data_IF_394406641821
#
_entry.id   IF_394406641821
#
_cell.length_a   1.000
_cell.length_b   1.000
_cell.length_c   1.000
_cell.angle_alpha   90.00
_cell.angle_beta   90.00
_cell.angle_gamma   90.00
#
_symmetry.space_group_name_H-M   'P 1'
#
loop_
_entity.id
_entity.type
_entity.pdbx_description
1 polymer ?
#
# COMPACT_ATOMS: atom_id res chain seq x y z
N UNK A 1 -24.18 -17.91 -17.92
CA UNK A 1 -22.85 -19.20 -18.32
C UNK A 1 -23.15 -19.42 -19.78
N UNK A 2 -21.80 -19.72 -20.80
CA UNK A 2 -21.83 -19.93 -21.82
C UNK A 2 -22.35 -21.49 -21.73
N UNK A 3 -23.20 -22.26 -21.88
CA UNK A 3 -22.68 -23.96 -21.41
C UNK A 3 -21.73 -24.90 -22.33
N UNK A 4 -21.38 -24.33 -23.37
CA UNK A 4 -20.06 -24.61 -24.07
C UNK A 4 -18.68 -24.54 -24.51
N UNK A 5 -18.52 -23.62 -22.61
CA UNK A 5 -16.80 -23.34 -22.45
C UNK A 5 -15.95 -23.91 -22.02
N UNK A 6 -16.74 -25.50 -21.53
CA UNK A 6 -15.69 -26.51 -21.07
C UNK A 6 -14.50 -27.09 -22.51
N UNK A 7 -13.35 -27.14 -22.27
CA UNK A 7 -12.77 -27.67 -22.57
C UNK A 7 -11.65 -28.91 -22.20
N UNK A 8 -12.33 -29.80 -22.55
CA UNK A 8 -11.09 -30.87 -21.60
C UNK A 8 -9.99 -31.16 -21.83
N UNK A 9 -9.21 -30.84 -23.22
CA UNK A 9 -7.78 -30.54 -22.98
C UNK A 9 -7.63 -29.31 -22.56
N UNK A 10 -7.84 -28.61 -22.28
CA UNK A 10 -7.52 -27.01 -20.92
C UNK A 10 -7.61 -27.80 -19.67
N UNK A 11 -8.60 -28.68 -19.76
CA UNK A 11 -8.40 -28.75 -17.77
C UNK A 11 -7.23 -29.98 -17.55
N UNK A 12 -7.11 -31.04 -19.03
CA UNK A 12 -5.98 -31.95 -18.80
C UNK A 12 -4.64 -31.46 -19.21
N UNK A 13 -4.43 -29.41 -19.27
CA UNK A 13 -3.23 -29.02 -19.59
C UNK A 13 -3.48 -28.44 -18.13
N UNK A 14 -3.95 -28.41 -17.48
CA UNK A 14 -3.90 -28.17 -15.96
C UNK A 14 -4.33 -26.98 -15.44
N UNK A 15 -5.73 -26.40 -16.60
CA UNK A 15 -6.64 -24.84 -16.56
C UNK A 15 -8.12 -25.04 -16.30
N UNK A 16 -8.71 -24.99 -15.22
CA UNK A 16 -9.44 -25.35 -15.38
C UNK A 16 -10.88 -23.91 -14.61
N UNK A 17 -11.25 -23.47 -16.44
CA UNK A 17 -12.19 -22.82 -16.87
C UNK A 17 -13.53 -22.80 -15.93
N UNK A 18 -13.57 -23.69 -15.25
CA UNK A 18 -15.09 -23.61 -14.30
C UNK A 18 -14.56 -23.12 -12.57
N UNK A 19 -13.43 -23.31 -12.75
CA UNK A 19 -13.30 -22.35 -11.57
C UNK A 19 -12.99 -21.31 -11.63
N UNK A 20 -12.34 -20.55 -12.72
CA UNK A 20 -12.39 -19.14 -12.93
C UNK A 20 -13.74 -18.18 -12.85
N UNK A 21 -14.96 -19.27 -13.46
CA UNK A 21 -16.54 -18.60 -13.29
C UNK A 21 -17.14 -18.34 -12.04
N UNK A 22 -16.21 -19.70 -11.08
CA UNK A 22 -17.10 -19.34 -10.10
C UNK A 22 -16.20 -18.44 -9.05
N UNK A 23 -15.27 -18.28 -9.15
CA UNK A 23 -14.51 -17.13 -8.71
C UNK A 23 -14.93 -15.87 -8.79
N UNK A 24 -15.10 -15.75 -10.74
CA UNK A 24 -16.03 -14.65 -10.47
C UNK A 24 -17.12 -14.08 -9.64
N UNK A 25 -18.05 -15.21 -9.80
CA UNK A 25 -19.67 -15.09 -8.95
C UNK A 25 -19.38 -14.77 -7.79
N UNK A 26 -18.03 -15.56 -6.67
CA UNK A 26 -17.86 -14.88 -5.65
C UNK A 26 -17.08 -13.60 -5.46
N UNK A 27 -17.12 -13.31 -6.19
CA UNK A 27 -16.11 -11.83 -6.32
C UNK A 27 -17.01 -10.80 -6.06
N UNK A 28 -18.16 -11.20 -7.15
CA UNK A 28 -18.94 -10.14 -7.08
C UNK A 28 -19.73 -8.93 -6.46
N UNK A 29 -20.30 -9.94 -5.17
CA UNK A 29 -20.72 -9.15 -4.10
C UNK A 29 -19.75 -7.91 -3.25
N UNK A 30 -17.98 -8.44 -3.59
CA UNK A 30 -17.14 -7.59 -3.20
C UNK A 30 -16.92 -6.51 -3.46
N UNK A 31 -16.52 -6.52 -5.24
CA UNK A 31 -16.43 -5.89 -6.12
C UNK A 31 -18.18 -4.46 -5.89
N UNK A 32 -19.24 -4.94 -5.83
CA UNK A 32 -20.03 -4.13 -6.08
C UNK A 32 -20.00 -3.13 -4.93
N UNK A 33 -19.36 -2.90 -4.17
CA UNK A 33 -19.10 -2.09 -2.92
C UNK A 33 -17.94 -1.14 -3.56
N UNK A 34 -17.20 -1.46 -4.20
CA UNK A 34 -16.03 -0.22 -4.46
C UNK A 34 -16.58 0.54 -5.71
N UNK A 35 -18.22 0.60 -6.17
CA UNK A 35 -18.45 1.12 -7.08
C UNK A 35 -18.36 2.85 -6.29
N UNK A 36 -18.10 4.18 -7.72
CA UNK A 36 -17.76 5.29 -7.00
C UNK A 36 -18.79 5.84 -8.23
N UNK A 37 -18.80 7.06 -8.13
CA UNK A 37 -19.43 7.64 -9.28
C UNK A 37 -18.55 7.71 -10.84
N UNK A 38 -18.91 7.67 -11.91
CA UNK A 38 -18.18 7.05 -13.11
C UNK A 38 -17.47 5.48 -13.54
N UNK A 39 -18.00 4.95 -11.86
CA UNK A 39 -17.66 3.09 -12.34
C UNK A 39 -18.70 2.38 -12.18
N UNK A 40 -19.91 2.45 -13.40
CA UNK A 40 -20.86 2.40 -13.17
C UNK A 40 -21.00 1.07 -14.44
N UNK A 41 -19.61 0.48 -15.32
CA UNK A 41 -20.15 -0.57 -15.48
C UNK A 41 -19.78 -1.79 -14.88
N UNK A 42 -20.72 -3.05 -15.11
CA UNK A 42 -20.49 -4.65 -14.99
C UNK A 42 -18.94 -5.08 -15.31
N UNK A 43 -18.35 -5.71 -14.53
CA UNK A 43 -17.10 -6.16 -14.41
C UNK A 43 -17.24 -7.31 -15.33
N UNK A 44 -16.61 -7.77 -16.54
CA UNK A 44 -16.22 -8.98 -17.50
C UNK A 44 -16.39 -8.54 -18.69
N UNK A 45 -16.46 -7.10 -18.91
CA UNK A 45 -15.92 -6.61 -20.41
C UNK A 45 -14.50 -7.35 -20.79
N UNK A 46 -14.35 -6.68 -21.95
CA UNK A 46 -12.64 -6.75 -22.40
C UNK A 46 -11.93 -5.65 -21.62
N UNK A 47 -12.46 -4.21 -21.43
CA UNK A 47 -11.77 -3.68 -20.23
C UNK A 47 -12.45 -3.12 -19.03
N UNK A 48 -11.90 -2.15 -18.24
CA UNK A 48 -12.58 -1.67 -17.23
C UNK A 48 -13.07 -0.31 -17.44
N UNK A 49 -14.37 0.15 -17.73
CA UNK A 49 -14.51 1.56 -18.00
C UNK A 49 -14.97 2.59 -17.08
N UNK A 50 -14.26 3.89 -17.27
CA UNK A 50 -14.01 4.89 -15.71
C UNK A 50 -14.55 6.59 -16.46
N UNK A 51 -15.55 7.09 -16.36
CA UNK A 51 -16.17 8.37 -16.76
C UNK A 51 -15.52 9.31 -15.69
N UNK A 52 -14.45 10.14 -15.87
CA UNK A 52 -13.76 11.04 -14.64
C UNK A 52 -14.52 12.07 -14.71
N UNK A 53 -14.70 12.50 -13.28
CA UNK A 53 -15.39 14.31 -13.35
C UNK A 53 -14.15 14.81 -13.76
N UNK A 54 -14.07 15.75 -14.86
CA UNK A 54 -13.33 17.20 -14.73
C UNK A 54 -13.67 18.36 -14.49
N UNK A 55 -15.29 18.79 -13.78
CA UNK A 55 -15.71 19.91 -13.21
C UNK A 55 -14.55 20.64 -12.57
N UNK A 56 -14.27 21.75 -12.44
CA UNK A 56 -13.51 22.64 -12.06
C UNK A 56 -11.91 22.15 -11.82
N UNK A 57 -11.59 21.84 -12.99
CA UNK A 57 -10.15 21.46 -14.03
C UNK A 57 -9.96 21.85 -14.63
N UNK A 58 -9.13 22.62 -14.70
CA UNK A 58 -8.19 23.59 -15.83
C UNK A 58 -7.13 23.00 -16.89
N UNK A 59 -6.16 21.66 -15.90
CA UNK A 59 -5.31 21.10 -16.66
C UNK A 59 -5.05 20.08 -15.66
N UNK A 60 -6.02 18.76 -16.24
CA UNK A 60 -6.33 17.39 -15.98
C UNK A 60 -5.17 16.58 -15.66
N UNK A 61 -4.41 16.00 -15.32
CA UNK A 61 -3.45 14.84 -14.82
C UNK A 61 -3.22 13.82 -14.47
N UNK A 62 -3.24 12.95 -15.22
CA UNK A 62 -3.09 11.53 -14.62
C UNK A 62 -2.34 10.82 -14.20
N UNK A 63 -2.39 10.52 -13.24
CA UNK A 63 -1.34 9.53 -12.33
C UNK A 63 -1.32 8.27 -11.86
N UNK A 64 -0.47 7.64 -12.64
CA UNK A 64 -0.76 6.11 -12.34
C UNK A 64 0.65 5.32 -11.63
N UNK A 65 0.19 4.65 -10.88
CA UNK A 65 0.61 3.84 -10.00
C UNK A 65 0.94 2.27 -9.94
N UNK A 66 1.84 1.40 -10.11
CA UNK A 66 1.55 -0.06 -10.12
C UNK A 66 2.35 -0.91 -8.84
N UNK A 67 2.18 -2.23 -8.30
CA UNK A 67 2.98 -2.40 -7.37
C UNK A 67 2.28 -3.79 -6.78
N UNK A 68 2.92 -4.51 -6.41
CA UNK A 68 2.95 -6.32 -5.83
C UNK A 68 2.98 -6.03 -4.19
N UNK A 69 2.75 -7.46 -4.21
CA UNK A 69 2.23 -7.46 -2.26
C UNK A 69 4.00 -8.30 -1.98
N UNK A 70 4.59 -8.46 -2.90
CA UNK A 70 5.94 -9.31 -3.08
C UNK A 70 5.80 -10.02 -2.11
N UNK A 71 7.27 -10.37 -1.10
CA UNK A 71 7.57 -11.77 -0.48
C UNK A 71 6.89 -11.96 0.84
N UNK A 72 5.84 -10.92 1.64
CA UNK A 72 4.96 -10.96 2.30
C UNK A 72 3.95 -12.12 2.09
N UNK A 73 3.49 -12.31 0.87
CA UNK A 73 2.86 -13.79 0.55
C UNK A 73 3.12 -14.80 1.29
N UNK A 74 4.47 -14.77 1.16
CA UNK A 74 4.42 -16.35 1.61
C UNK A 74 4.33 -16.07 3.56
N UNK A 75 4.25 -15.68 3.92
CA UNK A 75 3.37 -15.32 5.69
C UNK A 75 1.70 -15.86 5.49
N UNK A 76 1.09 -15.38 4.31
CA UNK A 76 -0.38 -15.29 3.89
C UNK A 76 -0.63 -17.08 3.44
N UNK A 77 0.66 -17.55 2.57
CA UNK A 77 0.58 -19.19 2.32
C UNK A 77 1.10 -20.12 3.99
N UNK A 78 1.60 -19.76 4.83
CA UNK A 78 2.24 -20.31 5.91
C UNK A 78 0.81 -20.24 7.03
N UNK A 79 0.34 -19.01 7.44
CA UNK A 79 -0.54 -18.41 7.95
C UNK A 79 -2.23 -19.15 7.46
N UNK A 80 -2.20 -19.80 5.97
CA UNK A 80 -3.45 -19.86 5.57
C UNK A 80 -5.14 -18.52 5.35
N UNK A 81 -4.04 -17.58 5.40
CA UNK A 81 -4.76 -15.86 5.37
C UNK A 81 -4.58 -15.45 4.71
N UNK A 82 -5.55 -15.08 3.51
CA UNK A 82 -5.77 -14.71 1.61
C UNK A 82 -6.33 -13.04 1.58
N UNK A 83 -7.14 -13.15 3.01
CA UNK A 83 -8.17 -11.93 2.98
C UNK A 83 -7.47 -10.48 3.35
N UNK A 84 -5.85 -10.48 3.85
CA UNK A 84 -5.34 -8.92 4.20
C UNK A 84 -4.74 -8.61 2.63
N UNK A 85 -3.91 -9.16 2.44
CA UNK A 85 -3.38 -8.76 1.35
C UNK A 85 -3.12 -8.25 0.05
N UNK A 86 -4.82 -8.21 0.01
CA UNK A 86 -5.08 -7.26 -1.00
C UNK A 86 -5.40 -6.02 -0.80
N UNK A 87 -5.49 -5.96 0.40
CA UNK A 87 -5.27 -4.55 1.30
C UNK A 87 -3.84 -3.75 0.86
N UNK A 88 -2.95 -4.73 1.20
CA UNK A 88 -1.35 -4.49 0.91
C UNK A 88 -1.09 -3.93 -0.53
N UNK A 89 -1.82 -4.46 -1.42
CA UNK A 89 -1.75 -4.40 -3.15
C UNK A 89 -2.22 -3.14 -3.70
N UNK A 90 -3.41 -2.52 -2.82
CA UNK A 90 -4.12 -1.62 -3.24
C UNK A 90 -3.18 -0.44 -1.84
N UNK A 91 -2.49 -0.38 -1.16
CA UNK A 91 -2.62 0.45 -0.44
C UNK A 91 -0.71 0.74 -1.35
N UNK A 92 0.13 -0.03 -1.65
CA UNK A 92 0.98 0.64 -2.46
C UNK A 92 0.97 1.08 -3.28
N UNK A 93 -0.12 1.38 -4.36
CA UNK A 93 -0.14 1.51 -5.24
C UNK A 93 -0.79 3.16 -5.31
N UNK A 94 -2.06 2.57 -4.42
CA UNK A 94 -2.94 4.35 -4.17
C UNK A 94 -2.02 5.30 -3.07
N UNK A 95 -1.29 5.12 -1.97
CA UNK A 95 -0.26 5.63 -1.73
C UNK A 95 0.61 6.37 -2.12
N UNK A 96 1.38 5.67 -3.11
CA UNK A 96 2.17 6.29 -4.19
C UNK A 96 1.78 7.39 -5.00
N UNK A 97 0.99 7.31 -5.62
CA UNK A 97 -0.20 8.25 -6.71
C UNK A 97 -0.50 9.57 -5.36
N UNK A 98 -0.93 9.75 -4.13
CA UNK A 98 -1.31 10.70 -3.06
C UNK A 98 -0.09 11.17 -3.12
N UNK A 99 0.92 10.80 -2.81
CA UNK A 99 2.42 11.81 -2.87
C UNK A 99 2.16 12.94 -4.30
N UNK A 100 1.89 12.81 -4.89
CA UNK A 100 1.28 13.88 -6.08
C UNK A 100 0.43 14.51 -5.58
N UNK A 101 -0.33 14.15 -4.89
CA UNK A 101 -1.89 15.05 -4.86
C UNK A 101 -2.54 14.34 -5.60
N UNK A 102 -2.69 12.89 -6.61
CA UNK A 102 -3.73 12.69 -7.40
C UNK A 102 -4.70 12.49 -6.44
N UNK A 103 -6.27 11.92 -6.69
CA UNK A 103 -7.21 11.33 -5.99
C UNK A 103 -7.26 9.84 -6.33
N UNK A 104 -7.41 8.91 -6.34
CA UNK A 104 -7.73 7.13 -6.85
C UNK A 104 -8.99 7.48 -7.75
N UNK A 105 -9.10 7.23 -8.88
CA UNK A 105 -10.44 6.81 -9.18
C UNK A 105 -10.53 5.70 -9.48
N UNK A 106 -9.41 4.93 -10.26
CA UNK A 106 -9.97 3.10 -10.08
C UNK A 106 -8.95 2.39 -9.55
N UNK A 107 -8.83 1.10 -9.57
CA UNK A 107 -7.33 -0.11 -9.47
C UNK A 107 -8.04 -1.46 -10.58
N UNK A 108 -7.06 -1.42 -10.58
CA UNK A 108 -7.37 -2.93 -11.35
C UNK A 108 -6.04 -4.17 -10.77
N UNK A 109 -6.22 -5.61 -10.70
CA UNK A 109 -5.50 -6.22 -10.35
C UNK A 109 -5.14 -7.27 -11.19
N UNK A 110 -4.18 -7.82 -10.72
CA UNK A 110 -3.38 -9.41 -11.59
C UNK A 110 -2.94 -10.52 -10.76
N UNK A 111 -3.72 -11.71 -10.75
CA UNK A 111 -3.46 -12.71 -9.91
C UNK A 111 -2.72 -13.60 -10.69
N UNK A 112 -1.49 -13.80 -10.64
CA UNK A 112 -1.14 -14.83 -11.02
C UNK A 112 -1.13 -16.30 -9.98
N UNK A 113 -1.57 -16.95 -10.50
CA UNK A 113 -1.52 -18.70 -9.46
C UNK A 113 -0.76 -19.88 -9.86
N UNK A 114 -0.88 -20.94 -9.49
CA UNK A 114 -0.21 -22.16 -9.84
C UNK A 114 -1.66 -23.05 -9.77
N UNK A 115 -2.84 -22.68 -9.33
CA UNK A 115 -3.62 -23.12 -9.67
C UNK A 115 -4.96 -22.48 -8.67
N UNK A 116 -5.95 -22.54 -9.93
CA UNK A 116 -6.78 -21.12 -9.39
C UNK A 116 -7.84 -22.22 -7.69
N UNK A 117 -8.06 -21.43 -6.88
CA UNK A 117 -8.97 -22.10 -5.78
C UNK A 117 -9.68 -21.24 -5.88
N UNK A 118 -11.34 -21.07 -6.07
CA UNK A 118 -12.08 -19.77 -6.00
C UNK A 118 -12.28 -19.15 -4.95
N UNK A 119 -11.85 -19.67 -3.67
CA UNK A 119 -12.44 -19.41 -2.42
C UNK A 119 -11.30 -18.75 -1.69
N UNK A 120 -10.17 -18.96 -2.26
CA UNK A 120 -8.64 -18.41 -2.27
C UNK A 120 -8.91 -17.02 -3.08
N UNK A 121 -8.96 -17.45 -4.68
CA UNK A 121 -9.65 -15.96 -5.05
C UNK A 121 -10.48 -15.35 -4.59
N UNK A 122 -11.20 -15.39 -4.07
CA UNK A 122 -12.31 -14.52 -3.44
C UNK A 122 -11.95 -13.28 -2.23
N UNK A 123 -11.44 -14.40 -1.34
CA UNK A 123 -10.53 -14.04 0.05
C UNK A 123 -9.74 -12.64 -0.80
N UNK A 124 -8.66 -12.58 -1.80
CA UNK A 124 -7.59 -12.24 -2.47
C UNK A 124 -8.62 -10.76 -2.68
N UNK A 125 -9.60 -11.16 -3.88
CA UNK A 125 -10.30 -9.97 -3.83
C UNK A 125 -11.06 -9.26 -3.39
N UNK A 126 -11.86 -9.99 -2.31
CA UNK A 126 -11.60 -9.38 -0.91
C UNK A 126 -11.09 -8.11 -0.41
N UNK A 127 -10.11 -8.60 -0.33
CA UNK A 127 -8.86 -7.73 0.29
C UNK A 127 -8.65 -6.50 -0.39
N UNK A 128 -8.46 -6.85 -2.00
CA UNK A 128 -8.55 -5.63 -2.94
C UNK A 128 -9.50 -4.69 -2.92
N UNK A 129 -10.90 -5.42 -2.83
CA UNK A 129 -11.82 -4.32 -2.55
C UNK A 129 -12.47 -3.21 -1.29
N UNK A 130 -11.43 -4.00 0.18
CA UNK A 130 -11.50 -3.46 1.09
C UNK A 130 -10.52 -2.38 0.94
N UNK A 131 -9.58 -2.43 0.23
CA UNK A 131 -8.75 -1.48 -0.24
C UNK A 131 -8.59 -0.57 -0.97
N UNK A 132 -9.97 -0.81 -1.86
CA UNK A 132 -10.34 0.67 -2.95
C UNK A 132 -11.37 1.05 -2.03
N UNK A 133 -12.66 0.56 -1.09
CA UNK A 133 -12.93 1.50 -0.21
C UNK A 133 -12.58 2.36 0.53
N UNK A 134 -11.01 1.48 0.98
CA UNK A 134 -10.52 2.85 2.15
C UNK A 134 -10.04 3.43 0.73
N UNK A 135 -9.45 3.56 -0.17
CA UNK A 135 -8.83 4.34 -0.94
C UNK A 135 -9.93 5.62 -1.43
N UNK A 136 -10.96 4.87 -1.67
CA UNK A 136 -12.48 5.59 -2.31
C UNK A 136 -12.10 5.44 -3.90
N UNK A 137 -11.83 4.29 -4.51
CA UNK A 137 -11.20 4.01 -5.58
C UNK A 137 -11.76 2.65 -6.23
N UNK A 138 -12.77 2.70 -7.42
CA UNK A 138 -13.08 1.86 -7.98
C UNK A 138 -12.54 0.57 -8.57
N UNK A 139 -12.86 -0.51 -8.13
CA UNK A 139 -12.30 -1.76 -8.38
C UNK A 139 -13.12 -2.67 -9.72
N UNK A 140 -12.21 -1.77 -11.11
CA UNK A 140 -13.20 -1.74 -12.39
C UNK A 140 -13.36 -2.94 -13.55
N UNK A 141 -12.43 -4.23 -13.07
CA UNK A 141 -11.69 -5.06 -13.97
C UNK A 141 -9.93 -5.91 -13.30
N UNK A 142 -9.80 -6.29 -13.71
CA UNK A 142 -8.70 -7.38 -13.34
C UNK A 142 -8.75 -8.42 -13.99
N UNK A 143 -7.20 -9.40 -13.97
CA UNK A 143 -7.32 -11.03 -14.26
C UNK A 143 -6.73 -11.96 -13.48
N UNK A 144 -7.31 -13.11 -13.93
CA UNK A 144 -6.95 -14.28 -12.70
C UNK A 144 -6.08 -15.32 -14.09
N UNK A 145 -4.94 -15.33 -13.98
CA UNK A 145 -4.01 -16.29 -15.01
C UNK A 145 -3.58 -17.26 -13.91
N UNK A 146 -4.23 -18.58 -14.50
CA UNK A 146 -3.85 -19.79 -14.14
C UNK A 146 -1.92 -20.64 -14.48
N UNK A 147 -1.29 -20.45 -13.91
CA UNK A 147 0.69 -21.31 -14.47
C UNK A 147 0.89 -22.48 -14.08
N UNK A 148 0.01 -23.23 -14.93
CA UNK A 148 0.50 -24.76 -14.07
C UNK A 148 2.01 -25.06 -14.47
N UNK A 149 2.78 -26.00 -13.88
CA UNK A 149 4.28 -26.09 -13.53
C UNK A 149 4.94 -24.78 -14.21
N UNK A 150 4.49 -24.04 -13.84
CA UNK A 150 5.59 -22.38 -13.54
C UNK A 150 5.45 -22.01 -12.12
N UNK A 151 4.28 -22.41 -11.71
CA UNK A 151 4.18 -22.11 -10.10
C UNK A 151 3.61 -23.35 -9.65
N UNK A 152 4.09 -23.08 -7.76
CA UNK A 152 3.26 -24.06 -6.84
C UNK A 152 2.04 -24.02 -7.24
N UNK A 153 1.12 -25.40 -6.86
CA UNK A 153 -0.59 -25.57 -7.11
C UNK A 153 -0.94 -24.52 -5.80
N UNK A 154 -0.11 -24.21 -4.83
CA UNK A 154 -0.71 -23.23 -3.19
C UNK A 154 -0.14 -22.13 -3.18
N UNK A 155 0.56 -21.72 -4.23
CA UNK A 155 1.13 -20.02 -4.55
C UNK A 155 0.42 -19.46 -5.51
N UNK A 156 0.27 -18.10 -5.78
CA UNK A 156 -0.02 -16.87 -6.28
C UNK A 156 1.28 -15.87 -6.14
N UNK A 157 1.27 -14.66 -6.82
CA UNK A 157 1.14 -13.82 -6.87
C UNK A 157 0.57 -12.28 -7.24
N UNK A 158 0.51 -11.24 -6.51
CA UNK A 158 -0.39 -10.40 -6.25
C UNK A 158 0.02 -9.36 -6.95
N UNK A 159 -0.19 -8.18 -8.35
CA UNK A 159 0.06 -7.05 -8.75
C UNK A 159 -1.19 -6.04 -8.38
N UNK A 160 -0.79 -5.10 -8.40
CA UNK A 160 -2.19 -3.81 -9.16
C UNK A 160 -1.54 -2.67 -9.59
N UNK A 161 -3.06 -2.24 -9.95
CA UNK A 161 -2.64 -0.86 -11.08
C UNK A 161 -3.74 0.10 -10.79
N UNK A 162 -3.49 1.73 -10.19
CA UNK A 162 -4.21 2.96 -10.26
C UNK A 162 -3.87 3.54 -11.02
N UNK A 163 -4.92 4.43 -11.30
CA UNK A 163 -5.05 5.76 -12.20
C UNK A 163 -5.92 6.87 -11.24
N UNK A 164 -5.13 7.52 -10.96
CA UNK A 164 -6.10 9.14 -10.13
C UNK A 164 -5.34 10.17 -10.91
N UNK A 165 -6.59 11.58 -10.42
CA UNK A 165 -6.40 12.57 -11.20
C UNK A 165 -5.68 14.01 -10.72
N UNK A 166 -5.36 14.83 -10.77
CA UNK A 166 -5.05 15.83 -10.28
C UNK A 166 -5.21 17.14 -11.46
N UNK A 167 -5.56 18.45 -11.00
CA UNK A 167 -5.33 19.39 -11.70
C UNK A 167 -4.20 19.76 -11.22
N UNK A 168 -3.22 20.20 -12.78
CA UNK A 168 -1.59 20.19 -12.57
C UNK A 168 -1.45 21.53 -11.90
N UNK A 169 -2.42 22.90 -11.52
CA UNK A 169 -2.15 23.69 -10.38
C UNK A 169 -2.13 23.17 -8.98
N UNK A 170 -2.65 22.27 -8.97
CA UNK A 170 -2.75 21.54 -7.15
C UNK A 170 -2.10 20.48 -7.24
N UNK A 171 -0.80 19.97 -8.18
CA UNK A 171 -0.23 18.88 -7.81
C UNK A 171 0.88 19.39 -6.99
N UNK A 172 1.36 18.48 -5.80
CA UNK A 172 2.44 18.85 -5.14
C UNK A 172 3.97 19.66 -5.83
N UNK A 173 4.12 20.31 -5.43
CA UNK A 173 5.34 21.47 -5.67
C UNK A 173 6.09 21.46 -4.41
N UNK A 174 7.48 20.84 -4.90
CA UNK A 174 8.18 20.81 -3.15
C UNK A 174 9.31 21.91 -3.51
N UNK A 175 8.99 22.86 -5.03
CA UNK A 175 9.97 24.24 -5.03
C UNK A 175 9.36 25.00 -4.24
N UNK A 176 8.66 25.07 -3.16
CA UNK A 176 8.45 26.07 -2.17
C UNK A 176 8.65 25.22 -0.92
N UNK A 177 9.19 24.12 -0.34
CA UNK A 177 9.94 23.75 0.51
C UNK A 177 10.97 25.04 0.51
N UNK A 178 11.22 25.08 2.03
CA UNK A 178 12.58 26.14 2.76
C UNK A 178 12.84 25.58 4.30
N UNK A 179 13.91 25.71 4.60
CA UNK A 179 14.33 25.56 5.57
C UNK A 179 13.12 25.86 6.94
N UNK A 180 13.40 25.34 8.06
CA UNK A 180 12.43 25.57 9.32
C UNK A 180 10.88 24.60 8.65
N UNK A 181 10.25 24.56 7.74
CA UNK A 181 9.22 23.73 7.35
C UNK A 181 9.42 22.41 8.05
N UNK A 182 8.08 22.31 8.76
CA UNK A 182 8.11 21.05 9.64
C UNK A 182 7.49 19.83 9.52
N UNK A 183 8.55 18.21 9.39
CA UNK A 183 8.16 17.17 9.28
C UNK A 183 6.83 16.62 9.75
N UNK A 184 6.09 15.84 9.49
CA UNK A 184 4.84 15.34 10.44
C UNK A 184 4.89 14.05 9.81
N UNK A 185 4.62 13.62 10.67
CA UNK A 185 5.12 11.73 10.23
C UNK A 185 3.26 11.07 10.37
N UNK A 186 2.74 10.24 9.58
CA UNK A 186 1.88 9.16 10.03
C UNK A 186 2.58 8.10 10.10
N UNK A 187 1.89 7.36 11.15
CA UNK A 187 2.17 6.41 11.86
C UNK A 187 2.13 5.06 10.85
N UNK A 188 3.04 3.89 10.86
CA UNK A 188 2.19 2.58 10.30
C UNK A 188 1.71 1.95 11.24
N UNK A 189 0.99 0.70 10.84
CA UNK A 189 0.35 -0.28 11.01
C UNK A 189 1.13 -1.62 11.05
N UNK A 190 2.12 -1.41 11.11
CA UNK A 190 3.09 -2.53 10.84
C UNK A 190 4.44 -2.67 10.18
N UNK A 191 4.93 -3.69 9.59
CA UNK A 191 6.11 -3.96 8.65
C UNK A 191 5.20 -3.17 7.20
N UNK A 192 4.42 -3.01 7.12
CA UNK A 192 3.46 -2.60 5.73
C UNK A 192 3.75 -3.94 4.64
N UNK A 193 4.08 -3.62 3.39
CA UNK A 193 4.89 -4.59 2.80
C UNK A 193 5.98 -4.52 1.96
N UNK A 194 7.09 -4.30 2.83
CA UNK A 194 8.25 -4.11 2.27
C UNK A 194 8.68 -4.88 3.26
N UNK A 195 10.60 -5.07 2.67
CA UNK A 195 11.64 -5.97 3.61
C UNK A 195 11.46 -7.31 4.46
N UNK A 196 10.26 -7.68 3.58
CA UNK A 196 9.86 -9.28 3.62
C UNK A 196 10.61 -10.08 3.46
N UNK A 197 11.84 -9.94 2.48
CA UNK A 197 12.80 -10.52 2.74
C UNK A 197 13.69 -10.98 3.63
N UNK A 198 14.08 -10.15 4.18
CA UNK A 198 14.60 -9.88 5.36
C UNK A 198 14.44 -10.58 6.65
N UNK A 199 12.66 -10.29 6.48
CA UNK A 199 11.56 -11.00 7.75
C UNK A 199 11.78 -12.30 7.99
N UNK A 200 11.73 -13.13 6.06
CA UNK A 200 11.53 -14.27 6.23
C UNK A 200 12.33 -14.58 6.87
N UNK A 201 13.98 -14.65 6.42
CA UNK A 201 15.22 -14.61 6.89
C UNK A 201 15.67 -14.81 8.21
N UNK A 202 15.51 -13.81 9.08
CA UNK A 202 15.62 -13.30 10.19
C UNK A 202 15.02 -14.29 11.22
N UNK A 203 13.80 -14.14 11.02
CA UNK A 203 12.69 -15.20 11.47
C UNK A 203 12.34 -16.89 11.09
N UNK A 204 13.86 -17.06 10.61
CA UNK A 204 12.95 -18.15 9.32
C UNK A 204 11.75 -18.76 9.32
N UNK A 205 11.30 -17.83 8.90
CA UNK A 205 9.68 -18.20 8.92
C UNK A 205 9.08 -19.64 8.33
N UNK A 206 9.87 -20.27 7.76
CA UNK A 206 9.23 -21.84 7.32
C UNK A 206 8.84 -22.80 8.70
N UNK A 207 10.03 -22.53 9.25
CA UNK A 207 10.07 -23.11 11.08
C UNK A 207 9.90 -22.78 12.35
N UNK A 208 9.69 -21.41 12.07
CA UNK A 208 9.29 -20.40 13.08
C UNK A 208 7.59 -20.73 13.61
N UNK A 209 7.54 -20.55 14.80
CA UNK A 209 5.78 -20.51 15.26
C UNK A 209 5.26 -19.16 14.98
N UNK A 210 4.52 -18.93 14.36
CA UNK A 210 3.80 -17.72 13.80
C UNK A 210 2.83 -17.61 14.05
N UNK A 211 2.17 -18.43 15.22
CA UNK A 211 0.46 -18.59 15.37
C UNK A 211 0.81 -18.14 17.39
N UNK A 212 1.47 -18.60 18.14
CA UNK A 212 1.82 -18.46 19.54
C UNK A 212 1.28 -17.01 19.71
N UNK A 213 0.22 -16.82 20.77
CA UNK A 213 0.72 -15.46 21.38
C UNK A 213 1.98 -15.20 21.74
N UNK A 214 2.67 -13.22 21.13
CA UNK A 214 3.66 -12.60 21.57
C UNK A 214 2.79 -11.74 22.41
N UNK A 215 4.03 -11.54 23.59
CA UNK A 215 3.37 -10.86 24.49
C UNK A 215 4.37 -9.15 24.36
N UNK A 216 5.48 -9.36 23.90
CA UNK A 216 5.54 -8.08 22.59
C UNK A 216 4.88 -7.20 22.19
N UNK A 217 4.32 -8.40 21.48
CA UNK A 217 3.21 -7.59 20.00
C UNK A 217 1.79 -7.40 20.72
N UNK A 218 1.78 -7.31 22.07
CA UNK A 218 0.92 -7.61 22.88
C UNK A 218 -0.27 -8.30 22.70
N UNK A 219 0.08 -9.65 22.79
CA UNK A 219 -0.41 -11.01 22.81
C UNK A 219 -0.64 -11.20 20.82
N UNK A 220 -0.61 -10.56 20.35
CA UNK A 220 -0.76 -11.15 18.85
C UNK A 220 0.59 -11.45 18.38
N UNK A 221 0.35 -13.32 17.52
CA UNK A 221 1.01 -14.01 16.89
C UNK A 221 2.17 -13.27 15.99
N UNK A 222 3.30 -13.89 15.82
CA UNK A 222 4.29 -13.29 14.69
C UNK A 222 3.44 -13.53 13.28
N UNK A 223 2.98 -14.38 13.00
CA UNK A 223 1.96 -14.48 11.74
C UNK A 223 0.98 -13.45 11.15
N UNK A 224 0.36 -13.06 12.69
CA UNK A 224 -0.90 -11.99 12.79
C UNK A 224 0.31 -10.65 12.58
N UNK A 225 1.15 -10.42 13.14
CA UNK A 225 1.89 -8.93 13.34
C UNK A 225 2.39 -8.61 11.71
N UNK A 226 2.94 -9.74 11.42
CA UNK A 226 3.72 -9.74 10.06
C UNK A 226 2.64 -9.13 8.87
N UNK A 227 1.22 -10.21 9.12
CA UNK A 227 -0.06 -9.88 8.35
C UNK A 227 -0.81 -8.18 8.53
N UNK A 228 -0.49 -7.83 9.56
CA UNK A 228 -1.04 -6.49 9.50
C UNK A 228 -0.88 -5.77 8.00
N UNK A 229 -2.52 -5.23 7.77
CA UNK A 229 -2.06 -4.86 6.44
C UNK A 229 -1.16 -3.27 6.32
N UNK A 230 -1.32 -2.77 5.20
CA UNK A 230 -0.36 -1.36 4.71
C UNK A 230 -1.62 -0.43 5.09
N UNK A 231 -1.16 0.23 6.05
CA UNK A 231 -2.30 1.38 6.23
C UNK A 231 -2.59 2.36 4.68
N UNK A 232 -3.81 2.87 4.39
CA UNK A 232 -4.35 3.71 3.16
C UNK A 232 -4.66 5.35 4.02
N UNK A 233 -3.58 6.07 3.56
CA UNK A 233 -3.44 7.44 3.91
C UNK A 233 -4.15 8.28 2.81
N UNK A 234 -4.95 8.16 1.96
CA UNK A 234 -5.78 8.71 0.45
C UNK A 234 -6.55 9.84 1.40
N UNK A 235 -7.48 9.07 1.90
CA UNK A 235 -8.55 10.14 2.77
C UNK A 235 -8.19 10.95 3.61
N UNK A 236 -7.48 11.28 4.62
CA UNK A 236 -7.03 11.97 5.07
C UNK A 236 -6.08 12.68 4.70
N UNK A 237 -4.89 12.62 3.83
CA UNK A 237 -4.19 13.16 2.53
C UNK A 237 -5.26 14.28 1.76
N UNK A 238 -5.83 13.20 1.35
CA UNK A 238 -7.01 14.38 0.03
C UNK A 238 -8.09 15.53 1.25
N UNK A 239 -8.38 15.50 2.52
CA UNK A 239 -8.83 16.36 3.31
C UNK A 239 -7.78 17.83 3.44
N UNK A 240 -6.49 16.95 3.81
CA UNK A 240 -5.35 17.94 4.14
C UNK A 240 -4.88 18.79 3.05
N UNK A 241 -5.02 18.32 1.59
CA UNK A 241 -4.61 19.08 0.83
C UNK A 241 -5.66 20.23 0.08
N UNK A 242 -7.19 20.22 0.70
CA UNK A 242 -8.05 20.75 0.66
C UNK A 242 -7.94 22.44 1.44
N UNK A 243 -7.59 22.10 2.56
CA UNK A 243 -7.40 22.82 4.02
C UNK A 243 -5.72 23.68 4.00
N UNK A 244 -4.72 22.94 3.64
CA UNK A 244 -3.09 23.36 4.15
C UNK A 244 -1.99 23.53 2.93
N UNK A 245 -1.45 24.30 3.17
CA UNK A 245 0.21 24.02 1.92
C UNK A 245 0.54 22.95 2.10
N UNK A 246 0.59 21.82 1.61
CA UNK A 246 1.53 20.64 2.06
C UNK A 246 2.55 21.08 0.38
N UNK A 247 4.25 21.21 0.92
CA UNK A 247 4.90 21.15 0.08
C UNK A 247 5.91 19.62 -0.12
N UNK A 248 5.59 18.24 0.09
CA UNK A 248 6.06 17.51 -0.20
C UNK A 248 5.12 15.92 0.30
N UNK A 249 5.35 14.99 -0.08
CA UNK A 249 4.68 14.08 0.36
C UNK A 249 5.67 12.58 0.31
N UNK A 250 5.94 11.72 1.06
CA UNK A 250 6.48 10.96 0.77
C UNK A 250 6.08 9.38 1.89
N UNK A 251 5.79 8.65 0.56
CA UNK A 251 5.05 6.89 1.22
C UNK A 251 6.73 6.43 1.56
N UNK A 252 6.85 6.05 2.65
CA UNK A 252 8.00 5.16 3.64
C UNK A 252 7.49 3.45 3.18
N UNK A 253 8.43 3.23 1.93
CA UNK A 253 8.84 1.71 1.51
C UNK A 253 9.68 1.20 1.37
N UNK A 254 9.87 0.23 0.41
CA UNK A 254 11.54 0.13 0.25
C UNK A 254 12.50 0.54 0.51
N UNK A 255 14.06 0.76 1.11
CA UNK A 255 14.49 1.36 1.03
C UNK A 255 14.38 2.61 2.11
N UNK A 256 13.52 2.41 3.00
CA UNK A 256 13.09 2.83 4.22
C UNK A 256 13.00 4.52 3.73
N UNK A 257 13.77 5.33 5.11
CA UNK A 257 13.47 6.51 5.48
C UNK A 257 14.91 7.10 4.42
N UNK A 258 15.97 6.52 4.67
CA UNK A 258 16.88 6.90 3.80
C UNK A 258 16.62 6.98 2.18
N UNK A 259 15.72 6.44 1.46
CA UNK A 259 15.83 6.54 0.13
C UNK A 259 14.14 6.76 0.03
N UNK A 260 13.20 7.06 0.72
CA UNK A 260 12.29 7.47 0.35
C UNK A 260 12.08 9.17 0.79
N UNK A 261 12.12 9.55 2.49
CA UNK A 261 11.91 11.46 2.27
C UNK A 261 12.82 11.64 1.64
N UNK A 262 13.80 11.97 0.98
CA UNK A 262 14.81 12.56 -0.27
C UNK A 262 13.88 12.66 -1.61
N UNK A 263 12.73 11.71 -1.69
CA UNK A 263 12.29 12.06 -3.55
C UNK A 263 11.12 13.24 -2.83
N UNK A 264 10.80 13.33 -1.97
CA UNK A 264 10.23 14.96 -1.96
C UNK A 264 11.14 15.90 -1.58
N UNK A 265 12.45 15.79 -1.58
CA UNK A 265 13.26 17.36 -1.34
C UNK A 265 14.14 17.50 -1.78
N UNK A 266 13.52 19.13 -2.34
CA UNK A 266 14.49 19.75 -3.42
C UNK A 266 15.90 19.73 -3.15
N UNK A 267 16.57 19.85 -4.20
CA UNK A 267 18.47 20.24 -4.40
C UNK A 267 18.67 21.16 -3.39
N UNK A 268 19.84 21.38 -2.29
CA UNK A 268 20.16 22.02 -1.35
C UNK A 268 19.46 21.92 -0.26
N UNK A 269 18.47 21.33 0.01
CA UNK A 269 17.32 20.89 1.11
C UNK A 269 17.78 19.80 1.85
N UNK A 270 17.61 19.46 2.95
CA UNK A 270 17.29 17.91 3.51
C UNK A 270 16.66 17.87 4.59
N UNK A 271 15.89 16.90 4.87
CA UNK A 271 15.26 16.41 6.25
C UNK A 271 16.31 16.09 7.98
N UNK A 272 16.15 16.68 8.18
CA UNK A 272 16.77 16.77 9.90
C UNK A 272 15.42 15.94 10.82
N UNK A 273 15.47 14.83 10.69
CA UNK A 273 15.02 13.44 11.99
C UNK A 273 15.34 13.65 13.09
N UNK A 274 14.52 13.64 13.89
CA UNK A 274 14.89 13.46 15.35
C UNK A 274 14.38 12.29 15.67
N UNK A 275 15.48 11.11 16.30
CA UNK A 275 15.59 10.05 16.21
C UNK A 275 14.66 9.71 17.44
N UNK A 276 14.67 10.35 18.60
CA UNK A 276 13.76 10.36 20.01
C UNK A 276 12.42 10.85 19.77
N UNK A 277 11.73 11.54 18.82
CA UNK A 277 10.40 11.17 18.29
C UNK A 277 10.22 10.41 16.88
N UNK A 278 11.18 9.37 16.74
CA UNK A 278 10.45 8.02 15.69
C UNK A 278 9.72 6.81 16.58
N UNK A 279 8.06 7.04 16.61
CA UNK A 279 7.74 5.75 17.33
C UNK A 279 7.76 4.52 16.56
N UNK A 280 9.30 3.90 17.09
CA UNK A 280 9.38 3.06 16.42
C UNK A 280 8.11 1.37 17.06
N UNK A 281 7.67 0.69 16.96
CA UNK A 281 6.44 -0.58 16.63
C UNK A 281 7.31 -1.58 17.14
N UNK A 282 6.81 -2.15 18.22
CA UNK A 282 7.71 -3.25 18.86
C UNK A 282 7.99 -4.35 17.58
N UNK A 283 7.57 -4.96 16.51
CA UNK A 283 7.80 -5.70 15.28
C UNK A 283 9.17 -5.39 15.02
N UNK A 284 9.61 -3.93 14.89
CA UNK A 284 10.86 -3.65 14.20
C UNK A 284 12.03 -4.05 15.56
N UNK A 285 11.71 -3.96 16.36
CA UNK A 285 12.90 -4.06 17.91
C UNK A 285 13.04 -5.59 17.51
N UNK A 286 11.78 -6.64 17.61
CA UNK A 286 12.20 -7.74 17.55
C UNK A 286 12.56 -8.20 16.25
N UNK A 287 12.25 -7.65 14.85
CA UNK A 287 13.65 -8.14 13.67
C UNK A 287 15.14 -7.55 13.70
N UNK A 288 14.75 -6.73 14.59
CA UNK A 288 16.37 -6.37 14.63
C UNK A 288 17.31 -6.98 15.55
N UNK A 289 16.66 -7.09 16.76
CA UNK A 289 17.02 -7.96 17.44
C UNK A 289 17.32 -9.48 16.80
N UNK A 290 16.57 -10.35 16.25
CA UNK A 290 16.49 -11.51 15.98
C UNK A 290 17.43 -12.07 14.45
N UNK A 291 18.13 -10.81 13.93
CA UNK A 291 19.07 -10.37 12.98
C UNK A 291 19.85 -10.07 13.14
N UNK A 292 20.29 -9.63 14.47
CA UNK A 292 21.55 -8.33 14.99
C UNK A 292 21.55 -7.27 13.68
N UNK A 293 20.44 -6.68 13.07
CA UNK A 293 20.57 -5.92 12.55
C UNK A 293 20.59 -4.41 12.87
N UNK A 294 21.42 -3.63 12.33
CA UNK A 294 22.23 -2.49 12.94
C UNK A 294 20.97 -1.52 12.93
N UNK A 295 20.93 -0.22 13.36
CA UNK A 295 19.86 0.93 13.51
C UNK A 295 19.50 1.33 12.01
N UNK A 296 20.68 1.65 11.56
CA UNK A 296 21.49 2.30 10.40
C UNK A 296 20.39 1.10 9.14
N UNK A 297 20.76 0.15 9.16
CA UNK A 297 19.89 -1.21 8.12
C UNK A 297 18.53 -1.16 8.26
N UNK A 298 18.25 -0.59 9.49
CA UNK A 298 16.51 -1.13 9.59
C UNK A 298 16.07 0.14 9.04
N UNK A 299 16.78 1.61 9.21
CA UNK A 299 15.51 2.95 8.98
C UNK A 299 16.16 2.91 7.57
N UNK A 300 17.40 1.62 6.95
CA UNK A 300 17.25 2.01 5.25
C UNK A 300 16.34 0.54 4.79
N UNK A 301 15.83 -0.08 5.46
CA UNK A 301 15.00 -1.28 5.29
C UNK A 301 13.54 -0.94 5.28
N UNK A 302 13.24 -0.62 6.53
CA UNK A 302 11.94 -0.56 7.15
C UNK A 302 11.03 0.89 6.99
N UNK A 303 9.98 0.96 7.37
CA UNK A 303 9.21 2.25 7.60
C UNK A 303 9.35 2.61 9.28
N UNK A 304 9.90 1.74 10.30
CA UNK A 304 10.17 1.88 11.39
C UNK A 304 8.57 2.30 12.63
N UNK A 305 7.65 2.23 12.11
CA UNK A 305 6.31 3.26 12.86
C UNK A 305 5.81 4.25 11.86
N UNK A 306 6.39 4.03 10.63
CA UNK A 306 6.56 5.67 9.82
C UNK A 306 6.08 5.51 8.38
N UNK A 307 4.47 5.22 8.14
CA UNK A 307 4.19 4.35 6.73
C UNK A 307 3.75 5.99 6.02
N UNK A 308 4.16 7.34 6.13
CA UNK A 308 4.01 8.46 5.30
C UNK A 308 4.78 9.73 5.97
N UNK A 309 5.30 10.57 5.48
CA UNK A 309 5.89 12.10 5.76
C UNK A 309 5.40 13.21 5.11
N UNK A 310 4.49 13.92 5.91
CA UNK A 310 4.54 15.08 5.01
C UNK A 310 4.95 16.14 5.29
N UNK A 311 5.32 17.32 4.66
CA UNK A 311 6.03 18.47 4.88
C UNK A 311 5.22 19.32 4.94
N UNK A 312 4.72 20.74 5.75
CA UNK A 312 4.36 21.86 5.96
C UNK A 312 5.28 23.08 6.60
N UNK A 313 4.34 24.46 5.87
CA UNK A 313 5.11 25.45 6.63
C UNK A 313 4.87 25.34 8.26
N UNK A 314 5.91 25.30 8.94
CA UNK A 314 5.13 25.82 10.69
C UNK A 314 3.85 26.06 11.07
N UNK A 315 3.78 27.27 10.37
CA UNK A 315 2.31 28.17 10.69
C UNK A 315 0.99 27.12 10.44
N UNK A 316 1.08 25.97 9.46
CA UNK A 316 0.24 25.15 9.11
C UNK A 316 0.43 24.02 9.69
N UNK A 317 1.40 23.73 10.89
CA UNK A 317 1.78 22.09 11.47
C UNK A 317 0.06 21.53 12.35
N UNK A 318 -0.16 22.64 13.18
CA UNK A 318 -1.05 22.22 13.88
C UNK A 318 -2.50 21.96 13.44
N UNK A 319 -2.99 22.80 12.36
CA UNK A 319 -3.76 22.44 11.61
C UNK A 319 -3.84 21.12 10.77
N UNK A 320 -3.12 20.82 10.02
CA UNK A 320 -2.13 19.65 9.54
C UNK A 320 -2.40 18.57 10.87
N UNK A 321 -1.81 18.75 11.87
CA UNK A 321 -2.32 17.23 13.08
C UNK A 321 -3.66 17.37 13.21
N UNK A 322 -4.51 18.38 13.35
CA UNK A 322 -5.98 18.56 13.60
C UNK A 322 -6.27 17.70 12.92
N UNK A 323 -6.44 18.45 11.33
CA UNK A 323 -7.46 17.72 10.29
C UNK A 323 -7.04 15.81 10.14
N UNK A 324 -5.74 15.43 10.07
CA UNK A 324 -5.13 14.04 10.18
C UNK A 324 -5.83 13.29 11.25
N UNK A 325 -5.51 13.84 12.41
CA UNK A 325 -6.30 13.51 13.72
C UNK A 325 -7.80 13.27 13.67
N UNK A 326 -8.45 14.11 13.11
CA UNK A 326 -10.04 13.87 13.00
C UNK A 326 -9.95 13.03 11.74
N UNK A 327 -9.17 12.42 10.98
CA UNK A 327 -9.41 11.40 9.93
C UNK A 327 -8.85 9.91 10.74
N UNK A 328 -8.71 10.44 12.32
CA UNK A 328 -8.32 8.55 12.72
C UNK A 328 -6.85 8.29 12.39
N UNK A 329 -5.61 9.44 11.82
CA UNK A 329 -4.57 8.97 11.32
C UNK A 329 -3.52 9.38 13.05
N UNK A 330 -3.14 8.58 13.56
CA UNK A 330 -1.87 8.74 14.66
C UNK A 330 -0.96 9.59 13.89
N UNK A 331 -1.07 11.13 13.98
CA UNK A 331 -0.09 11.94 13.80
C UNK A 331 0.51 13.02 14.33
N UNK A 332 2.15 12.90 14.21
CA UNK A 332 3.20 13.36 14.73
C UNK A 332 4.24 14.49 14.05
N UNK A 333 4.83 15.26 14.78
CA UNK A 333 6.13 15.76 14.34
C UNK A 333 7.51 15.01 14.22
N UNK A 334 8.24 14.66 13.36
CA UNK A 334 9.39 14.15 13.49
C UNK A 334 10.89 15.19 13.43
N UNK A 335 10.20 15.96 12.76
CA UNK A 335 11.61 16.62 12.62
C UNK A 335 10.96 17.69 11.66
N UNK A 336 12.34 18.36 10.93
CA UNK A 336 12.33 19.59 10.47
C UNK A 336 13.01 19.61 8.95
N UNK A 337 12.68 19.98 7.97
CA UNK A 337 13.70 20.56 6.63
C UNK A 337 14.89 21.78 7.26
N UNK A 338 15.95 21.45 6.35
CA UNK A 338 16.78 22.09 6.78
C UNK A 338 17.58 22.93 5.59
N UNK A 339 18.63 23.31 5.34
CA UNK A 339 20.01 23.64 4.19
C UNK A 339 20.86 22.61 4.42
N UNK A 340 21.08 21.51 3.85
CA UNK A 340 22.20 21.03 3.90
C UNK A 340 22.08 20.21 2.61
N UNK A 341 23.49 19.87 2.44
CA UNK A 341 24.11 19.21 1.36
C UNK A 341 23.53 17.02 1.31
N UNK A 342 23.26 17.03 2.64
CA UNK A 342 22.79 15.56 2.70
C UNK A 342 21.05 15.94 2.54
N UNK A 343 20.59 14.76 2.04
CA UNK A 343 19.24 14.89 1.50
C UNK A 343 18.37 14.43 3.09
N UNK A 344 19.17 13.82 4.11
CA UNK A 344 18.38 13.29 4.81
C UNK A 344 19.76 12.97 6.18
N UNK A 345 18.92 13.83 7.91
CA UNK A 345 19.83 13.10 8.95
C UNK A 345 19.19 12.39 9.72
N UNK A 346 19.50 11.61 10.35
CA UNK A 346 18.68 10.96 11.76
C UNK A 346 19.58 11.24 12.94
N UNK A 347 19.02 11.90 14.03
CA UNK A 347 19.74 12.73 15.06
C UNK A 347 19.29 12.30 16.32
#
# INVERSE_FOLDING_TARGET
MIENSKSEAYAAAGVDITAGYRAVELMKKHISRTKTPGADTEVGGFGGLFEPDLAGMKQPILVSGTDGVGTKLKIAFLMNKHDTIGIDCVAMCVNDIICCGAQPLFFLDYIACGKNVPEVIEQIVKGVCDGCVQAGAALIGGETAEHPGMMPEDEYDLAGYTTGIVDKAKMIDNSRMKAGDVIIALASSGVHSNGFSLVRKVFDVENADLTSPVERLGGKSLGEALLEPTRIYVKPVLALLKEADVKGISHITGGGFYENIPRSIPDGLGAKIERSKVRVLPIFDLIAEAGNVSERDMFNTYNMGVGMSIVVAPEDAEKALKILRDYGEDAYIIGEIEESAEKITIV
#
